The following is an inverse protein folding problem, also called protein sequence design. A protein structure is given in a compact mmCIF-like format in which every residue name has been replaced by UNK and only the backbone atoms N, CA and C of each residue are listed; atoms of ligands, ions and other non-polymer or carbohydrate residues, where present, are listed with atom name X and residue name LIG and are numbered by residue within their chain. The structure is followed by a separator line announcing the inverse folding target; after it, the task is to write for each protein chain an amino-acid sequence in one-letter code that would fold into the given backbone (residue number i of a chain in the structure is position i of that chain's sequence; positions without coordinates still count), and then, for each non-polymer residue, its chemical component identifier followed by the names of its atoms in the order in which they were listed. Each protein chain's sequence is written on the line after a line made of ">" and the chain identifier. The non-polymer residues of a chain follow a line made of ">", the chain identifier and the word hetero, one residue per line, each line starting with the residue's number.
data_IF_388225890804
#
_entry.id   IF_388225890804
#
_cell.length_a   1.000
_cell.length_b   1.000
_cell.length_c   1.000
_cell.angle_alpha   90.00
_cell.angle_beta   90.00
_cell.angle_gamma   90.00
#
_symmetry.space_group_name_H-M   'P 1'
#
loop_
_entity.id
_entity.type
_entity.pdbx_description
1 polymer ?
#
# COMPACT_ATOMS: atom_id res chain seq x y z
N UNK A 1 -20.16 -21.15 6.78
CA UNK A 1 -19.49 -22.18 7.61
C UNK A 1 -19.34 -23.37 6.69
N UNK A 2 -20.95 -23.91 5.82
CA UNK A 2 -20.96 -24.72 4.94
C UNK A 2 -20.74 -24.61 3.56
N UNK A 3 -20.70 -23.66 2.93
CA UNK A 3 -19.42 -23.28 1.82
C UNK A 3 -18.06 -23.43 1.71
N UNK A 4 -17.31 -23.17 2.93
CA UNK A 4 -16.06 -23.20 2.94
C UNK A 4 -16.05 -24.52 3.57
N UNK A 5 -16.76 -25.46 4.07
CA UNK A 5 -16.83 -26.75 4.40
C UNK A 5 -16.52 -28.06 3.07
N UNK A 6 -17.59 -27.20 2.18
CA UNK A 6 -17.68 -28.45 0.78
C UNK A 6 -16.65 -27.64 -0.19
N UNK A 7 -16.09 -26.39 -0.05
CA UNK A 7 -14.72 -26.19 -0.68
C UNK A 7 -13.69 -26.62 -0.39
N UNK A 8 -13.37 -26.40 0.92
CA UNK A 8 -12.05 -27.54 1.27
C UNK A 8 -12.45 -29.45 0.77
N UNK A 9 -13.20 -29.14 1.45
CA UNK A 9 -13.81 -31.31 1.12
C UNK A 9 -13.38 -31.46 -0.54
N UNK A 10 -13.53 -30.49 -1.73
CA UNK A 10 -13.54 -30.69 -2.53
C UNK A 10 -12.23 -30.41 -3.04
N UNK A 11 -11.32 -29.59 -2.90
CA UNK A 11 -10.22 -29.94 -2.87
C UNK A 11 -9.27 -31.12 -2.43
N UNK A 12 -9.75 -31.48 -1.51
CA UNK A 12 -8.88 -32.62 -1.21
C UNK A 12 -9.43 -33.73 -1.73
N UNK A 13 -10.40 -34.01 -2.23
CA UNK A 13 -11.11 -35.06 -3.27
C UNK A 13 -10.38 -34.96 -4.69
N UNK A 14 -10.46 -33.75 -5.01
CA UNK A 14 -9.09 -33.20 -6.36
C UNK A 14 -7.65 -33.70 -6.50
N UNK A 15 -6.98 -33.29 -5.25
CA UNK A 15 -5.51 -33.42 -5.05
C UNK A 15 -5.50 -34.97 -4.04
N UNK A 16 -6.20 -35.23 -4.01
CA UNK A 16 -5.98 -36.62 -3.59
C UNK A 16 -4.81 -37.06 -2.31
N UNK A 17 -4.62 -36.20 -1.34
CA UNK A 17 -3.34 -35.94 -0.32
C UNK A 17 -2.99 -37.14 0.05
N UNK A 18 -1.65 -37.55 0.10
CA UNK A 18 -1.12 -38.69 1.43
C UNK A 18 -1.65 -37.87 2.71
N UNK A 19 -1.26 -38.90 3.44
CA UNK A 19 -1.00 -38.53 4.94
C UNK A 19 -0.20 -37.86 5.71
N UNK A 20 0.96 -38.14 5.08
CA UNK A 20 2.13 -36.79 5.08
C UNK A 20 2.03 -35.29 4.71
N UNK A 21 1.44 -35.26 2.79
CA UNK A 21 1.36 -34.00 2.64
C UNK A 21 0.25 -33.52 3.99
N UNK A 22 -0.96 -34.05 4.21
CA UNK A 22 -2.00 -33.66 5.07
C UNK A 22 -0.91 -33.23 6.47
N UNK A 23 -0.64 -34.24 7.10
CA UNK A 23 0.67 -33.12 8.27
C UNK A 23 1.49 -32.43 7.78
N UNK A 24 2.08 -32.36 7.05
CA UNK A 24 3.13 -31.16 6.50
C UNK A 24 2.01 -29.69 6.17
N UNK A 25 0.83 -29.94 5.85
CA UNK A 25 0.17 -28.63 5.65
C UNK A 25 -0.65 -27.70 7.18
N UNK A 26 -0.98 -29.17 8.14
CA UNK A 26 -0.89 -28.96 9.54
C UNK A 26 0.01 -28.26 10.26
N UNK A 27 1.27 -28.68 10.06
CA UNK A 27 2.21 -28.25 10.74
C UNK A 27 2.41 -26.76 10.38
N UNK A 28 2.16 -26.71 8.68
CA UNK A 28 2.76 -25.24 8.13
C UNK A 28 1.74 -24.46 8.71
N UNK A 29 0.21 -24.42 8.82
CA UNK A 29 -0.88 -23.70 9.91
C UNK A 29 -0.54 -23.37 11.45
N UNK A 30 0.04 -24.57 11.79
CA UNK A 30 0.12 -24.35 13.12
C UNK A 30 1.60 -23.07 13.18
N UNK A 31 2.88 -23.10 12.31
CA UNK A 31 3.87 -22.54 12.39
C UNK A 31 3.34 -20.76 11.90
N UNK A 32 2.09 -20.59 11.30
CA UNK A 32 1.90 -19.30 10.93
C UNK A 32 1.04 -18.84 12.37
N UNK A 33 0.50 -19.97 12.87
CA UNK A 33 -0.11 -19.24 14.17
C UNK A 33 0.95 -19.08 15.32
N UNK A 34 1.77 -19.65 15.19
CA UNK A 34 3.05 -19.74 16.30
C UNK A 34 3.72 -18.31 15.66
N UNK A 35 3.94 -17.78 14.55
CA UNK A 35 4.83 -16.64 14.25
C UNK A 35 3.62 -15.11 14.36
N UNK A 36 2.87 -15.36 14.50
CA UNK A 36 1.97 -13.98 15.16
C UNK A 36 2.25 -13.63 15.97
N UNK A 37 2.67 -12.29 16.47
CA UNK A 37 2.83 -11.62 17.68
C UNK A 37 2.48 -10.09 17.44
N UNK A 38 1.83 -9.45 18.45
CA UNK A 38 1.39 -8.13 18.19
C UNK A 38 1.61 -7.76 17.51
N UNK A 39 2.41 -7.45 16.63
CA UNK A 39 3.29 -6.44 15.71
C UNK A 39 3.70 -7.47 14.07
N UNK A 40 3.36 -8.83 14.26
CA UNK A 40 3.01 -9.77 13.21
C UNK A 40 2.06 -10.51 12.54
N UNK A 41 1.35 -10.52 11.65
CA UNK A 41 0.35 -11.08 11.25
C UNK A 41 0.50 -12.22 10.39
N UNK A 42 1.30 -13.02 10.72
CA UNK A 42 1.40 -14.25 9.77
C UNK A 42 0.28 -14.78 8.75
N UNK A 43 -0.77 -14.29 9.66
CA UNK A 43 -2.36 -15.22 8.60
C UNK A 43 -2.39 -14.04 7.54
N UNK A 44 -2.72 -12.98 8.15
CA UNK A 44 -2.93 -11.92 7.01
C UNK A 44 -1.94 -12.09 6.08
N UNK A 45 -0.69 -12.07 6.43
CA UNK A 45 0.64 -12.13 5.32
C UNK A 45 -0.01 -13.28 4.49
N UNK A 46 -0.61 -14.65 4.80
CA UNK A 46 -0.49 -15.70 4.02
C UNK A 46 -1.93 -15.34 3.19
N UNK A 47 -2.92 -14.99 3.64
CA UNK A 47 -4.33 -14.21 3.10
C UNK A 47 -3.71 -13.62 1.99
N UNK A 48 -2.80 -12.51 1.70
CA UNK A 48 -1.94 -11.48 0.89
C UNK A 48 -1.41 -12.01 -0.17
N UNK A 49 -0.63 -13.53 0.33
CA UNK A 49 -0.01 -14.01 -0.84
C UNK A 49 -0.84 -14.73 -1.45
N UNK A 50 -2.11 -15.07 -1.15
CA UNK A 50 -2.67 -16.32 -2.02
C UNK A 50 -3.81 -15.31 -2.56
N UNK A 51 -3.88 -13.88 -2.22
CA UNK A 51 -4.92 -13.47 -3.25
C UNK A 51 -6.37 -13.08 -2.32
N UNK A 52 -6.22 -13.46 -1.34
CA UNK A 52 -7.74 -13.63 -0.68
C UNK A 52 -7.94 -12.33 0.22
N UNK A 53 -6.64 -11.18 0.15
CA UNK A 53 -7.01 -10.03 1.27
C UNK A 53 -7.65 -9.05 -0.17
N UNK A 54 -6.64 -8.99 -1.61
CA UNK A 54 -7.71 -8.23 -2.32
C UNK A 54 -8.58 -8.70 -3.22
N UNK A 55 -8.67 -10.60 -3.47
CA UNK A 55 -10.34 -10.44 -3.61
C UNK A 55 -11.20 -10.35 -2.16
N UNK A 56 -11.06 -10.47 -1.18
CA UNK A 56 -12.12 -9.83 -0.34
C UNK A 56 -12.21 -8.43 -0.35
N UNK A 57 -11.02 -7.56 -0.36
CA UNK A 57 -10.95 -5.85 -0.70
C UNK A 57 -12.02 -5.68 -2.25
N UNK A 58 -11.66 -6.19 -2.96
CA UNK A 58 -12.27 -5.97 -4.68
C UNK A 58 -14.18 -6.39 -4.30
N UNK A 59 -14.44 -7.09 -3.46
CA UNK A 59 -15.50 -7.53 -3.59
C UNK A 59 -16.85 -6.54 -2.94
N UNK A 60 -15.84 -6.30 -1.99
CA UNK A 60 -16.67 -5.17 -0.80
C UNK A 60 -16.56 -3.83 -1.03
N UNK A 61 -15.41 -4.00 -1.94
CA UNK A 61 -15.14 -2.26 -2.19
C UNK A 61 -15.40 -1.70 -3.70
N UNK A 62 -16.01 -2.29 -4.63
CA UNK A 62 -15.89 -2.28 -6.28
C UNK A 62 -16.34 -0.33 -6.43
N UNK A 63 -15.18 -0.40 -7.41
CA UNK A 63 -14.79 0.71 -7.66
C UNK A 63 -16.07 2.18 -8.17
N UNK A 64 -16.62 1.74 -8.84
CA UNK A 64 -17.26 2.47 -9.92
C UNK A 64 -16.58 3.98 -10.55
N UNK A 65 -17.17 4.38 -10.66
CA UNK A 65 -16.30 6.26 -10.64
C UNK A 65 -15.16 6.56 -9.77
N UNK A 66 -15.51 5.94 -8.40
CA UNK A 66 -14.48 6.52 -7.29
C UNK A 66 -12.72 5.90 -7.53
N UNK A 67 -12.15 6.13 -6.62
CA UNK A 67 -10.64 5.57 -6.51
C UNK A 67 -10.80 3.80 -6.18
N UNK A 68 -9.91 3.14 -6.68
CA UNK A 68 -9.96 1.85 -6.50
C UNK A 68 -8.90 1.56 -5.02
N UNK A 69 -9.87 0.82 -3.86
CA UNK A 69 -9.02 0.21 -2.80
C UNK A 69 -8.32 -0.59 -3.18
N UNK A 70 -7.16 -0.80 -2.10
CA UNK A 70 -6.39 -2.12 -2.09
C UNK A 70 -5.76 -2.35 -0.61
N UNK A 71 -5.66 -3.55 -0.51
CA UNK A 71 -5.24 -4.21 1.22
C UNK A 71 -3.98 -2.60 1.20
N UNK A 72 -4.14 -2.44 2.98
CA UNK A 72 -3.47 -1.69 3.73
C UNK A 72 -1.96 -2.41 4.08
N UNK A 73 -2.10 -3.06 3.87
CA UNK A 73 -0.80 -3.69 4.03
C UNK A 73 -0.07 -3.79 5.93
N UNK A 74 0.85 -4.30 5.90
CA UNK A 74 1.15 -4.71 7.61
C UNK A 74 2.01 -3.23 8.56
N UNK A 75 2.70 -2.24 7.56
CA UNK A 75 3.25 -1.29 7.92
C UNK A 75 2.40 0.32 8.21
N UNK A 76 1.26 0.04 8.13
CA UNK A 76 0.71 1.11 8.90
C UNK A 76 0.13 0.63 10.78
N UNK A 77 1.20 0.61 11.46
CA UNK A 77 1.50 0.55 13.26
C UNK A 77 2.03 1.85 13.93
N UNK A 78 1.99 2.59 12.96
CA UNK A 78 2.16 3.79 14.20
C UNK A 78 1.24 4.94 13.02
N UNK A 79 0.67 5.81 14.22
CA UNK A 79 0.07 7.23 13.93
C UNK A 79 0.61 7.52 12.82
N UNK A 80 0.55 8.68 11.77
CA UNK A 80 1.34 9.30 11.24
C UNK A 80 1.84 10.59 11.16
N UNK A 81 2.27 11.60 11.27
CA UNK A 81 2.23 12.78 12.62
C UNK A 81 1.64 14.20 11.19
N UNK A 82 0.91 14.70 11.89
CA UNK A 82 0.21 15.74 10.90
C UNK A 82 1.23 16.32 11.07
N UNK A 83 1.07 17.48 9.42
CA UNK A 83 1.58 18.14 8.72
C UNK A 83 1.10 19.02 7.78
N UNK A 84 2.18 20.31 7.48
CA UNK A 84 1.01 21.18 6.74
C UNK A 84 1.34 20.63 5.07
N UNK A 85 0.47 21.50 4.53
CA UNK A 85 0.77 21.23 2.94
C UNK A 85 2.42 21.49 2.64
N UNK A 86 2.88 21.19 1.64
CA UNK A 86 4.21 20.91 0.96
C UNK A 86 4.83 20.41 2.23
N UNK A 87 4.95 20.28 3.10
CA UNK A 87 6.05 19.65 4.13
C UNK A 87 6.56 18.40 3.38
N UNK A 88 7.91 18.58 3.96
CA UNK A 88 8.81 16.93 3.20
C UNK A 88 8.92 15.81 4.48
N UNK A 89 8.77 14.59 3.83
CA UNK A 89 8.09 14.12 4.58
C UNK A 89 9.21 12.38 4.46
N UNK A 90 10.74 12.72 3.36
CA UNK A 90 11.76 12.45 3.74
C UNK A 90 12.67 12.87 4.30
N UNK A 91 13.05 12.54 5.41
CA UNK A 91 13.38 12.64 7.05
C UNK A 91 15.16 12.54 6.88
N UNK A 92 15.31 11.11 5.83
CA UNK A 92 16.88 10.26 6.04
C UNK A 92 17.79 11.40 4.59
N UNK A 93 17.23 12.41 4.17
CA UNK A 93 17.89 12.46 3.30
C UNK A 93 18.39 11.59 2.10
N UNK A 94 17.65 10.61 1.91
CA UNK A 94 18.19 9.72 0.86
C UNK A 94 16.80 9.72 -0.33
N UNK A 95 17.65 8.72 -1.74
CA UNK A 95 16.65 8.89 -2.58
C UNK A 95 16.38 10.02 -3.39
N UNK A 96 15.46 9.68 -5.05
CA UNK A 96 14.97 10.56 -5.52
C UNK A 96 14.13 11.86 -5.52
N UNK A 97 14.72 12.93 -5.38
CA UNK A 97 13.71 13.55 -4.90
C UNK A 97 12.25 13.82 -5.51
N UNK A 98 10.81 13.90 -4.95
CA UNK A 98 9.76 13.89 -5.67
C UNK A 98 8.58 14.88 -4.94
N UNK A 99 7.65 15.61 -6.02
CA UNK A 99 6.83 16.32 -5.59
C UNK A 99 5.63 15.39 -6.05
N UNK A 100 4.36 15.06 -4.86
CA UNK A 100 3.71 14.31 -5.27
C UNK A 100 2.42 15.52 -4.85
N UNK A 101 1.49 15.77 -5.51
CA UNK A 101 0.29 16.77 -5.87
C UNK A 101 -1.06 15.79 -5.97
N UNK A 102 -2.00 16.06 -5.70
CA UNK A 102 -3.67 15.74 -6.06
C UNK A 102 -4.70 16.76 -4.95
N UNK A 103 -6.01 15.97 -5.85
CA UNK A 103 -6.85 16.56 -5.08
C UNK A 103 -8.21 15.81 -4.44
N UNK A 104 -8.86 15.70 -3.47
CA UNK A 104 -9.40 14.59 -3.01
C UNK A 104 -11.15 15.87 -3.08
N UNK A 105 -11.46 14.19 -4.11
CA UNK A 105 -12.59 15.05 -4.92
C UNK A 105 -14.16 14.04 -4.38
N UNK A 106 -15.20 14.42 -4.68
CA UNK A 106 -16.29 13.16 -5.21
C UNK A 106 -16.46 12.54 -6.33
N UNK A 107 -17.56 11.82 -6.23
CA UNK A 107 -17.87 10.82 -7.71
C UNK A 107 -18.37 12.23 -9.35
N UNK A 108 -18.57 13.41 -8.90
CA UNK A 108 -19.73 14.46 -9.55
C UNK A 108 -18.19 15.28 -9.57
N UNK A 109 -16.85 14.91 -9.41
CA UNK A 109 -15.96 15.87 -9.32
C UNK A 109 -15.64 17.35 -8.45
N UNK A 110 -16.55 17.34 -7.70
CA UNK A 110 -16.67 18.25 -6.42
C UNK A 110 -15.58 18.18 -5.21
N UNK A 111 -14.86 18.78 -5.43
CA UNK A 111 -14.09 19.37 -4.37
C UNK A 111 -14.04 18.61 -3.08
N UNK A 112 -13.42 17.92 -2.18
CA UNK A 112 -13.99 17.69 -0.50
C UNK A 112 -12.85 18.61 0.46
N UNK A 113 -12.90 19.84 0.74
CA UNK A 113 -12.20 20.32 1.76
C UNK A 113 -12.21 19.51 2.86
N UNK A 114 -10.79 19.84 3.45
CA UNK A 114 -10.63 19.49 4.68
C UNK A 114 -10.64 18.07 4.55
N UNK A 115 -10.33 17.19 3.55
CA UNK A 115 -10.02 15.33 3.71
C UNK A 115 -9.03 15.17 4.01
N UNK A 116 -8.90 14.29 5.09
CA UNK A 116 -7.85 14.06 5.72
C UNK A 116 -6.76 12.80 4.95
N UNK A 117 -5.57 13.09 4.85
CA UNK A 117 -4.87 12.27 3.48
C UNK A 117 -3.66 11.87 4.71
N UNK A 118 -3.94 10.61 5.29
CA UNK A 118 -2.47 9.78 5.59
C UNK A 118 -1.80 9.15 4.19
N UNK A 119 -0.36 8.97 4.32
CA UNK A 119 0.43 8.65 3.66
C UNK A 119 1.65 7.77 4.25
N UNK A 120 1.77 6.74 3.77
CA UNK A 120 3.43 6.29 4.34
C UNK A 120 3.91 5.51 3.05
N UNK A 121 5.19 5.12 2.63
CA UNK A 121 6.35 4.02 1.90
C UNK A 121 7.67 3.63 2.56
N UNK A 122 8.13 3.10 1.56
CA UNK A 122 9.22 2.50 1.47
C UNK A 122 10.03 3.81 1.41
N UNK A 123 11.32 3.33 1.91
CA UNK A 123 12.62 4.42 1.63
C UNK A 123 13.37 4.21 0.82
N UNK A 124 14.38 4.41 -0.16
CA UNK A 124 15.44 4.17 -1.08
C UNK A 124 16.08 3.14 -1.13
N UNK A 125 16.20 2.17 0.05
CA UNK A 125 16.59 1.08 0.52
C UNK A 125 15.46 0.36 0.63
N UNK A 126 14.05 0.50 0.73
CA UNK A 126 13.11 -0.63 0.62
C UNK A 126 12.26 -1.07 2.36
N UNK A 127 13.09 0.07 2.80
CA UNK A 127 12.13 -0.24 4.42
C UNK A 127 11.62 0.58 4.48
N UNK A 128 10.11 0.64 5.05
CA UNK A 128 9.57 1.20 6.34
C UNK A 128 10.63 1.85 7.87
N UNK A 129 10.30 2.91 8.20
CA UNK A 129 10.48 3.39 9.09
C UNK A 129 10.55 2.45 10.73
N UNK A 130 9.44 1.67 10.55
CA UNK A 130 9.45 0.55 11.44
C UNK A 130 10.04 -0.51 11.67
N UNK A 131 10.61 -0.89 10.32
CA UNK A 131 11.38 -1.64 10.09
C UNK A 131 13.43 -1.21 10.45
N UNK A 132 13.22 -0.03 10.88
CA UNK A 132 14.28 0.15 10.79
C UNK A 132 14.69 1.27 12.23
N UNK A 133 13.95 1.09 13.17
CA UNK A 133 13.71 1.95 14.50
C UNK A 133 15.29 2.53 14.76
N UNK A 134 16.83 2.22 14.27
CA UNK A 134 17.41 2.83 14.68
C UNK A 134 18.48 3.42 13.32
N UNK A 135 18.28 3.20 12.54
CA UNK A 135 18.22 3.72 11.11
C UNK A 135 17.93 4.75 10.70
N UNK A 136 16.77 4.58 10.96
CA UNK A 136 15.96 5.89 9.63
C UNK A 136 15.13 6.57 11.20
N UNK A 137 14.81 8.05 10.72
CA UNK A 137 14.20 8.89 12.05
C UNK A 137 13.00 8.33 11.77
N UNK A 138 12.42 8.74 13.03
CA UNK A 138 10.85 8.27 13.41
C UNK A 138 9.70 9.03 12.63
N UNK A 139 9.58 8.52 12.28
CA UNK A 139 8.19 8.32 11.58
C UNK A 139 8.53 9.18 9.93
N UNK A 140 9.90 8.77 9.72
CA UNK A 140 10.12 8.69 8.06
C UNK A 140 9.15 8.58 7.09
N UNK A 141 9.15 9.21 6.11
CA UNK A 141 8.19 8.74 4.74
C UNK A 141 6.62 8.55 5.50
N UNK A 142 6.47 9.37 6.53
CA UNK A 142 4.83 9.44 6.99
C UNK A 142 4.56 10.92 6.81
N UNK A 143 3.17 10.85 6.64
CA UNK A 143 2.79 12.47 6.51
C UNK A 143 1.64 12.47 6.64
N UNK A 144 0.29 13.21 7.74
CA UNK A 144 -1.10 13.26 7.92
C UNK A 144 -1.20 14.59 7.14
N UNK A 145 -2.19 14.92 6.18
CA UNK A 145 -2.17 16.30 5.84
C UNK A 145 -3.99 16.28 5.78
N UNK A 146 -4.28 17.68 5.45
CA UNK A 146 -5.45 18.22 5.67
C UNK A 146 -5.75 18.57 4.33
N UNK A 147 -6.45 18.33 3.50
CA UNK A 147 -6.88 18.82 1.70
C UNK A 147 -7.22 20.51 2.29
N UNK A 148 -7.04 21.44 1.04
CA UNK A 148 -7.10 22.76 1.36
C UNK A 148 -8.86 22.93 0.94
N UNK A 149 -8.76 24.08 0.76
CA UNK A 149 -10.35 25.09 0.59
C UNK A 149 -10.83 24.59 -0.99
N UNK A 150 -10.17 23.65 -1.88
CA UNK A 150 -9.76 23.05 -3.50
C UNK A 150 -9.77 21.88 -3.21
N UNK A 151 -9.76 21.04 -1.96
CA UNK A 151 -9.55 19.87 -2.20
C UNK A 151 -7.70 19.39 -2.40
N UNK A 152 -7.73 20.32 -2.36
CA UNK A 152 -6.06 19.72 -2.88
C UNK A 152 -5.07 19.16 -1.93
N UNK A 153 -3.82 18.54 -1.90
CA UNK A 153 -3.00 18.00 -1.32
C UNK A 153 -2.09 18.07 -1.93
N UNK A 154 -0.29 18.55 -1.29
CA UNK A 154 0.58 18.02 -1.83
C UNK A 154 1.81 18.04 -0.70
N UNK A 155 3.22 16.92 -0.70
CA UNK A 155 3.80 17.16 -0.03
C UNK A 155 4.92 16.75 -0.96
N UNK A 156 6.41 16.97 -0.23
CA UNK A 156 7.71 16.76 -0.90
C UNK A 156 8.04 15.07 -0.25
N UNK A 157 8.75 14.36 -0.79
CA UNK A 157 9.20 12.86 -0.44
C UNK A 157 10.47 12.64 -1.77
N UNK A 158 10.35 11.33 -1.93
CA UNK A 158 11.20 10.50 -3.05
C UNK A 158 10.28 9.60 -3.25
N UNK A 159 10.64 9.35 -4.96
CA UNK A 159 10.51 7.83 -5.71
C UNK A 159 10.51 6.69 -4.35
N UNK A 160 9.35 6.10 -4.21
CA UNK A 160 9.59 4.89 -3.35
C UNK A 160 10.27 3.82 -4.17
N UNK A 161 11.23 2.99 -3.48
CA UNK A 161 11.45 1.67 -3.75
C UNK A 161 10.93 0.40 -3.49
N UNK A 162 10.76 -0.65 -4.92
CA UNK A 162 10.29 -1.61 -4.34
C UNK A 162 10.56 -2.75 -2.94
N UNK A 163 10.05 -3.28 -2.29
CA UNK A 163 10.37 -4.20 -1.30
C UNK A 163 10.15 -5.59 -1.00
N UNK A 164 10.83 -6.70 -0.76
CA UNK A 164 10.53 -7.45 -0.41
C UNK A 164 9.53 -7.98 0.85
N UNK A 165 8.25 -8.67 1.10
CA UNK A 165 7.24 -8.71 1.66
C UNK A 165 8.36 -9.60 2.93
N UNK A 166 8.00 -9.95 4.36
CA UNK A 166 8.72 -10.50 5.28
C UNK A 166 8.64 -12.46 4.98
N UNK A 167 10.21 -12.60 4.65
CA UNK A 167 10.32 -14.00 4.16
C UNK A 167 10.97 -15.21 5.12
N UNK A 168 11.49 -15.10 6.51
CA UNK A 168 11.88 -15.80 7.81
C UNK A 168 10.70 -16.12 7.87
N UNK A 169 9.11 -16.27 8.07
CA UNK A 169 8.22 -17.58 8.30
C UNK A 169 8.08 -18.24 7.36
N UNK A 170 7.00 -19.15 7.76
CA UNK A 170 6.07 -20.47 6.96
C UNK A 170 5.61 -19.69 5.67
N UNK A 171 4.95 -18.42 5.53
CA UNK A 171 4.92 -17.63 4.08
C UNK A 171 5.61 -17.45 3.15
N UNK A 172 7.32 -16.97 3.58
CA UNK A 172 8.27 -17.27 3.03
C UNK A 172 8.79 -18.63 2.24
N UNK A 173 8.43 -19.57 3.14
CA UNK A 173 8.94 -21.15 2.66
C UNK A 173 8.07 -21.35 1.48
N UNK A 174 6.86 -20.96 1.67
CA UNK A 174 5.63 -21.07 0.72
C UNK A 174 5.86 -20.46 -0.31
N UNK A 175 6.53 -19.28 -0.93
CA UNK A 175 6.99 -18.37 -1.68
C UNK A 175 7.55 -19.58 -2.10
N UNK A 176 9.26 -19.51 -1.54
CA UNK A 176 9.76 -20.30 -1.84
C UNK A 176 9.67 -22.16 -2.70
N UNK A 177 9.11 -22.59 -2.19
CA UNK A 177 8.25 -23.53 -2.27
C UNK A 177 7.97 -23.73 -3.72
N UNK A 178 7.57 -22.81 -4.10
CA UNK A 178 5.93 -22.12 -5.24
C UNK A 178 6.83 -21.35 -6.34
N UNK A 179 8.23 -20.94 -6.34
CA UNK A 179 9.08 -20.33 -6.60
C UNK A 179 8.38 -18.79 -7.46
N UNK A 180 7.85 -18.18 -6.18
CA UNK A 180 7.95 -17.30 -6.39
C UNK A 180 8.01 -16.17 -5.48
N UNK A 181 8.46 -14.62 -5.75
CA UNK A 181 9.56 -13.33 -5.32
C UNK A 181 8.66 -13.03 -4.29
N UNK A 182 9.31 -12.42 -3.07
CA UNK A 182 8.68 -11.76 -2.06
C UNK A 182 7.98 -9.99 -2.45
N UNK A 183 8.70 -9.78 -3.13
CA UNK A 183 8.84 -8.09 -4.03
C UNK A 183 7.41 -7.19 -3.91
N UNK A 184 6.87 -7.25 -3.94
CA UNK A 184 6.19 -5.42 -3.73
C UNK A 184 6.71 -4.66 -4.86
N UNK A 185 5.94 -4.09 -5.97
CA UNK A 185 6.42 -3.06 -6.56
C UNK A 185 6.63 -2.10 -6.08
N UNK A 186 7.31 -0.42 -6.47
CA UNK A 186 7.00 0.30 -5.99
C UNK A 186 5.83 1.53 -5.52
N UNK A 187 5.43 1.93 -4.59
CA UNK A 187 4.13 2.40 -4.02
C UNK A 187 4.17 3.19 -2.94
N UNK A 188 3.27 4.38 -3.08
CA UNK A 188 3.27 4.63 -1.59
C UNK A 188 1.48 4.54 -1.26
N UNK A 189 1.28 4.31 -0.03
CA UNK A 189 -0.21 4.07 0.41
C UNK A 189 -0.75 5.61 0.52
N UNK A 190 -2.02 5.58 0.61
CA UNK A 190 -3.01 6.46 0.97
C UNK A 190 -4.05 5.81 1.75
N UNK A 191 -4.28 6.82 3.06
CA UNK A 191 -5.73 6.32 3.54
C UNK A 191 -6.54 7.77 3.58
N UNK A 192 -7.27 8.26 3.01
CA UNK A 192 -8.42 9.13 3.01
C UNK A 192 -8.95 9.02 3.40
N UNK A 193 -9.79 9.98 4.56
CA UNK A 193 -11.25 9.99 5.32
C UNK A 193 -11.51 11.45 5.00
N UNK A 194 -12.87 11.28 4.94
CA UNK A 194 -13.84 12.98 5.24
C UNK A 194 -14.74 13.00 5.56
N UNK A 195 -15.44 13.38 6.36
CA UNK A 195 -16.67 13.48 6.90
C UNK A 195 -18.05 13.11 5.96
N UNK A 196 -18.96 11.93 5.80
CA UNK A 196 -19.80 12.04 4.79
C UNK A 196 -19.28 11.01 3.83
N UNK A 197 -18.33 10.61 3.89
CA UNK A 197 -17.42 9.61 2.71
C UNK A 197 -16.74 8.68 3.45
N UNK A 198 -16.99 7.39 2.62
CA UNK A 198 -16.31 5.94 2.94
C UNK A 198 -15.22 6.28 2.81
N UNK A 199 -14.11 5.93 3.96
CA UNK A 199 -12.72 5.55 4.31
C UNK A 199 -12.48 4.83 2.94
N UNK A 200 -10.89 5.61 2.52
CA UNK A 200 -10.60 4.79 1.34
C UNK A 200 -9.32 4.41 1.32
N UNK A 201 -8.50 3.48 1.69
CA UNK A 201 -7.13 2.49 1.65
C UNK A 201 -6.87 2.18 0.31
N UNK A 202 -6.12 2.58 -0.06
CA UNK A 202 -5.70 2.90 -1.45
C UNK A 202 -3.65 2.91 -1.42
N UNK A 203 -3.34 2.64 -3.00
CA UNK A 203 -2.22 3.04 -3.26
C UNK A 203 -1.87 3.73 -4.82
N UNK A 204 -0.42 4.32 -4.33
CA UNK A 204 -0.36 5.07 -5.98
C UNK A 204 1.26 4.30 -6.40
N UNK A 205 0.64 3.40 -7.43
CA UNK A 205 1.96 2.72 -8.34
C UNK A 205 2.81 3.50 -9.25
N UNK A 206 4.11 3.35 -9.13
CA UNK A 206 5.05 3.35 -9.84
C UNK A 206 5.07 2.61 -11.07
N UNK A 207 4.93 3.78 -12.09
CA UNK A 207 4.49 2.99 -13.61
C UNK A 207 6.16 2.47 -13.97
N UNK A 208 6.76 1.33 -14.42
CA UNK A 208 7.48 1.30 -15.19
C UNK A 208 9.16 0.70 -14.25
N UNK A 209 8.17 0.35 -13.18
CA UNK A 209 9.53 -0.29 -12.04
C UNK A 209 9.01 -1.83 -11.93
N UNK A 210 10.65 -2.60 -11.32
CA UNK A 210 10.40 -3.69 -11.21
C UNK A 210 9.53 -4.48 -10.14
N UNK A 211 8.65 -5.52 -10.95
CA UNK A 211 7.59 -6.22 -9.95
C UNK A 211 6.42 -5.70 -10.40
N UNK A 212 5.76 -4.99 -10.99
CA UNK A 212 4.95 -3.95 -11.22
C UNK A 212 3.82 -5.04 -11.99
N UNK A 213 3.96 -6.45 -12.94
CA UNK A 213 2.92 -7.30 -13.50
C UNK A 213 3.21 -8.18 -12.27
N UNK A 214 3.76 -8.27 -11.17
CA UNK A 214 4.09 -9.75 -10.14
C UNK A 214 3.82 -9.23 -8.99
N UNK A 215 3.42 -8.67 -8.31
CA UNK A 215 2.94 -7.76 -7.27
C UNK A 215 3.03 -9.05 -6.32
N UNK A 216 4.25 -9.33 -4.88
CA UNK A 216 3.76 -10.86 -4.04
C UNK A 216 2.41 -10.96 -3.88
N UNK A 217 1.49 -9.61 -3.49
CA UNK A 217 0.61 -9.29 -2.43
C UNK A 217 -1.13 -9.43 -3.98
N UNK A 218 -0.85 -9.25 -5.13
CA UNK A 218 -1.42 -8.74 -5.91
C UNK A 218 -2.38 -7.61 -5.62
N UNK A 219 -1.94 -6.34 -5.28
CA UNK A 219 -2.43 -4.83 -4.90
C UNK A 219 -2.55 -4.38 -5.96
N UNK A 220 -1.78 -4.85 -7.37
CA UNK A 220 -1.63 -3.89 -8.72
C UNK A 220 -2.88 -3.04 -9.36
N UNK A 221 -3.67 -2.29 -9.66
CA UNK A 221 -4.55 -2.17 -10.13
C UNK A 221 -4.33 -0.59 -11.21
N UNK A 222 -4.65 -1.40 -12.86
CA UNK A 222 -3.85 -0.51 -13.41
C UNK A 222 -4.17 1.17 -13.46
N UNK A 223 -6.11 1.69 -12.65
CA UNK A 223 -6.01 2.99 -12.92
C UNK A 223 -5.15 3.60 -11.54
N UNK A 224 -4.52 2.65 -10.53
CA UNK A 224 -3.41 2.93 -9.39
C UNK A 224 -2.13 3.63 -9.98
N UNK A 225 -1.66 2.85 -11.19
CA UNK A 225 -0.35 3.22 -11.78
C UNK A 225 0.01 4.46 -12.39
N UNK A 226 0.72 4.97 -12.03
CA UNK A 226 1.05 6.38 -12.66
C UNK A 226 2.59 6.38 -12.76
N UNK A 227 2.85 7.35 -13.86
CA UNK A 227 4.34 7.82 -14.10
C UNK A 227 4.75 8.88 -13.38
N UNK A 228 6.41 8.93 -13.03
CA UNK A 228 6.28 9.54 -12.28
C UNK A 228 7.70 10.55 -12.82
N UNK A 229 7.25 11.77 -13.76
CA UNK A 229 7.39 12.10 -14.86
C UNK A 229 8.96 12.89 -13.73
N UNK A 230 10.30 13.27 -14.63
CA UNK A 230 11.43 14.78 -14.49
C UNK A 230 11.10 15.59 -15.02
N UNK A 231 10.91 16.59 -13.72
CA UNK A 231 11.25 18.31 -14.12
C UNK A 231 12.78 18.88 -13.95
N UNK A 232 13.28 18.87 -15.18
CA UNK A 232 14.40 19.79 -15.18
C UNK A 232 14.47 21.13 -15.42
N UNK A 233 13.54 21.53 -14.12
CA UNK A 233 13.58 22.81 -14.55
C UNK A 233 13.85 23.43 -13.08
N UNK A 234 15.26 24.43 -13.15
CA UNK A 234 15.15 25.01 -11.80
C UNK A 234 14.22 26.35 -11.22
N UNK A 235 13.55 27.02 -11.82
CA UNK A 235 12.16 27.99 -12.14
C UNK A 235 11.66 26.98 -10.80
N UNK A 236 10.76 26.06 -11.64
CA UNK A 236 9.77 25.04 -10.91
C UNK A 236 9.90 24.57 -9.82
N UNK A 237 11.76 23.95 -9.84
CA UNK A 237 12.35 23.35 -8.34
C UNK A 237 12.05 24.32 -7.29
N UNK A 238 12.34 25.60 -7.69
CA UNK A 238 12.72 26.69 -6.63
C UNK A 238 11.36 26.39 -5.82
N UNK A 239 10.14 26.48 -6.92
CA UNK A 239 8.57 27.33 -6.46
C UNK A 239 8.39 25.60 -5.63
N UNK A 240 8.91 24.39 -5.73
CA UNK A 240 8.94 23.13 -4.72
C UNK A 240 9.38 22.91 -3.97
N UNK A 241 10.44 24.09 -3.98
CA UNK A 241 11.17 23.91 -2.95
C UNK A 241 12.00 22.47 -2.93
N UNK A 242 13.06 21.94 -4.04
CA UNK A 242 13.32 20.85 -4.27
C UNK A 242 14.56 21.00 -4.85
N UNK A 243 15.66 20.18 -5.35
CA UNK A 243 16.80 20.33 -6.30
C UNK A 243 16.01 20.20 -7.63
N UNK A 244 16.72 20.72 -8.81
CA UNK A 244 16.56 20.63 -10.05
C UNK A 244 17.63 19.07 -10.46
N UNK A 245 17.55 18.50 -11.06
CA UNK A 245 16.16 17.63 -11.04
C UNK A 245 15.37 17.06 -10.36
N UNK A 246 14.09 17.40 -10.45
CA UNK A 246 13.41 16.38 -9.53
C UNK A 246 12.19 15.51 -10.16
N UNK A 247 11.32 14.34 -9.52
CA UNK A 247 10.33 13.81 -9.68
C UNK A 247 9.37 14.30 -9.07
N UNK A 248 8.34 14.14 -10.07
CA UNK A 248 6.83 14.62 -9.97
C UNK A 248 5.45 13.85 -10.30
N UNK A 249 4.46 13.31 -9.43
CA UNK A 249 3.43 12.64 -10.03
C UNK A 249 2.03 13.50 -9.50
N UNK A 250 0.94 13.04 -10.09
CA UNK A 250 -0.44 13.79 -9.76
C UNK A 250 -1.27 12.58 -9.73
N UNK A 251 -1.62 12.58 -8.49
CA UNK A 251 -2.87 11.80 -7.85
C UNK A 251 -4.06 12.40 -7.65
N UNK A 252 -5.31 12.13 -8.30
CA UNK A 252 -6.66 12.54 -7.52
C UNK A 252 -7.28 11.55 -6.98
N UNK A 253 -7.63 11.48 -6.05
CA UNK A 253 -8.50 11.01 -4.95
C UNK A 253 -9.89 10.94 -5.14
N UNK A 254 -10.91 9.67 -5.41
CA UNK A 254 -12.17 10.20 -5.81
C UNK A 254 -12.53 9.34 -4.66
N UNK A 255 -13.55 9.94 -3.66
CA UNK A 255 -13.93 9.49 -2.36
C UNK A 255 -15.39 8.80 -2.67
N UNK A 256 -16.18 8.04 -2.45
CA UNK A 256 -17.45 7.56 -2.05
C UNK A 256 -18.27 8.32 -1.06
N UNK A 257 -19.66 8.56 -1.44
CA UNK A 257 -20.13 9.41 -0.11
C UNK A 257 -21.24 8.10 1.05
N UNK A 258 -20.78 8.03 2.08
CA UNK A 258 -21.45 7.45 2.99
C UNK A 258 -22.90 7.27 2.07
N UNK A 259 -23.39 5.40 2.48
CA UNK A 259 -24.81 5.75 2.02
C UNK A 259 -25.69 5.70 3.15
N UNK A 260 -26.59 7.15 3.39
CA UNK A 260 -27.69 7.22 4.80
C UNK A 260 -28.38 5.87 4.71
N UNK A 261 -28.32 4.97 6.02
CA UNK A 261 -28.96 4.06 6.36
C UNK A 261 -30.28 4.33 6.88
#
# INVERSE_FOLDING_TARGET
>A
MTSAVRHLHAFVKDVEPTVEEWATAIGFLTDVGATCTPVRQEFILLSDILGVSMLVETLNNPAGHATESTVEGPFHMVDSPPRPLGADIALDGKGDRCLVTGTVKDADGTPVPGAVVDVWQANADGFYDVQQPELQPERNLRGLFTADDQGRFWFRSIVPRYYPIPTDGPVGRLLNATARHPNRPAHIHFDVRATGFRPLVTHLFVADTPYIDSDAVFGVKDSLVREFSTVDDPARAADAGLPSPFRTVHFDVVLRPEEQQ
#
